data_IF_708916995184
#
_entry.id   IF_708916995184
#
_cell.length_a   1.000
_cell.length_b   1.000
_cell.length_c   1.000
_cell.angle_alpha   90.00
_cell.angle_beta   90.00
_cell.angle_gamma   90.00
#
_symmetry.space_group_name_H-M   'P 1'
#
loop_
_entity.id
_entity.type
_entity.pdbx_description
1 polymer ?
#
# COMPACT_ATOMS: atom_id res chain seq x y z
N UNK A 1 -57.92 1.95 -16.44
CA UNK A 1 -56.28 2.49 -16.23
C UNK A 1 -55.94 3.78 -17.12
N UNK A 2 -55.44 4.60 -16.62
CA UNK A 2 -55.51 5.68 -17.03
C UNK A 2 -53.93 5.96 -17.52
N UNK A 3 -54.08 6.80 -18.82
CA UNK A 3 -52.53 6.79 -19.45
C UNK A 3 -51.57 7.07 -18.44
N UNK A 4 -51.14 7.75 -17.36
CA UNK A 4 -50.45 8.11 -15.94
C UNK A 4 -50.32 6.71 -15.60
N UNK A 5 -50.80 6.14 -15.35
CA UNK A 5 -50.87 4.84 -14.60
C UNK A 5 -49.78 3.51 -15.12
N UNK A 6 -50.07 3.75 -16.66
CA UNK A 6 -49.14 2.72 -17.69
C UNK A 6 -48.26 3.25 -17.74
N UNK A 7 -47.73 4.82 -17.87
CA UNK A 7 -46.22 5.42 -17.73
C UNK A 7 -45.83 5.21 -16.23
N UNK A 8 -46.48 5.04 -15.21
CA UNK A 8 -45.99 4.79 -14.13
C UNK A 8 -45.18 3.46 -13.88
N UNK A 9 -45.87 2.52 -14.72
CA UNK A 9 -45.79 1.16 -14.61
C UNK A 9 -44.65 0.48 -15.50
N UNK A 10 -44.19 1.81 -16.26
CA UNK A 10 -43.08 1.42 -17.38
C UNK A 10 -42.38 1.93 -16.65
N UNK A 11 -42.18 3.03 -16.43
CA UNK A 11 -40.92 3.62 -15.73
C UNK A 11 -40.66 3.03 -14.24
N UNK A 12 -41.02 2.18 -13.77
CA UNK A 12 -40.89 1.31 -12.33
C UNK A 12 -40.01 0.11 -12.77
N UNK A 13 -40.59 -0.48 -13.95
CA UNK A 13 -39.83 -1.62 -14.59
C UNK A 13 -38.28 -0.81 -15.42
N UNK A 14 -38.12 0.18 -15.45
CA UNK A 14 -37.11 0.52 -15.84
C UNK A 14 -36.19 0.61 -14.97
N UNK A 15 -36.90 1.23 -14.00
CA UNK A 15 -35.89 1.52 -12.89
C UNK A 15 -35.01 0.33 -12.08
N UNK A 16 -36.19 -0.55 -11.96
CA UNK A 16 -36.22 -2.23 -11.74
C UNK A 16 -34.74 -3.08 -12.41
N UNK A 17 -35.08 -2.28 -13.88
CA UNK A 17 -33.75 -2.93 -14.39
C UNK A 17 -32.25 -2.48 -14.64
N UNK A 18 -32.65 -1.11 -14.09
CA UNK A 18 -31.23 0.08 -13.91
C UNK A 18 -30.65 -0.51 -12.50
N UNK A 19 -31.72 -0.51 -11.82
CA UNK A 19 -31.17 -1.31 -10.24
C UNK A 19 -30.54 -2.63 -10.50
N UNK A 20 -31.11 -3.10 -10.68
CA UNK A 20 -31.24 -5.18 -11.34
C UNK A 20 -29.37 -4.91 -12.20
N UNK A 21 -29.12 -3.85 -12.87
CA UNK A 21 -27.97 -3.68 -13.74
C UNK A 21 -26.85 -3.03 -12.54
N UNK A 22 -26.98 -1.89 -12.28
CA UNK A 22 -26.07 -1.76 -11.65
C UNK A 22 -25.85 -2.45 -10.17
N UNK A 23 -26.90 -3.57 -9.21
CA UNK A 23 -26.61 -4.49 -8.71
C UNK A 23 -25.77 -5.61 -9.20
N UNK A 24 -25.95 -5.77 -10.25
CA UNK A 24 -25.50 -7.12 -10.91
C UNK A 24 -23.81 -6.70 -11.15
N UNK A 25 -23.35 -4.94 -12.15
CA UNK A 25 -22.18 -4.89 -12.22
C UNK A 25 -21.64 -4.30 -10.48
N UNK A 26 -22.31 -4.41 -9.47
CA UNK A 26 -21.91 -4.25 -8.14
C UNK A 26 -21.67 -6.06 -7.66
N UNK A 27 -22.15 -6.47 -7.65
CA UNK A 27 -22.49 -7.89 -7.79
C UNK A 27 -20.75 -9.04 -8.32
N UNK A 28 -19.68 -8.27 -9.03
CA UNK A 28 -18.24 -8.79 -8.29
C UNK A 28 -17.91 -9.16 -7.43
N UNK A 29 -18.60 -10.18 -6.64
CA UNK A 29 -18.67 -10.33 -5.31
C UNK A 29 -16.82 -10.07 -4.64
N UNK A 30 -17.14 -8.99 -3.90
CA UNK A 30 -16.30 -8.60 -2.98
C UNK A 30 -15.27 -9.67 -2.53
N UNK A 31 -14.35 -9.37 -2.80
CA UNK A 31 -13.35 -10.74 -2.37
C UNK A 31 -12.53 -10.11 -1.06
N UNK A 32 -13.27 -10.71 0.16
CA UNK A 32 -12.22 -9.89 1.53
C UNK A 32 -11.26 -10.79 1.51
N UNK A 33 -10.11 -11.01 2.55
CA UNK A 33 -9.01 -11.82 2.74
C UNK A 33 -8.74 -11.45 4.42
N UNK A 34 -8.78 -12.48 5.02
CA UNK A 34 -8.11 -11.76 6.70
C UNK A 34 -6.61 -11.27 6.57
N UNK A 35 -6.55 -12.44 5.80
CA UNK A 35 -4.52 -11.80 5.31
C UNK A 35 -4.03 -12.33 4.17
N UNK A 36 -3.24 -11.57 3.76
CA UNK A 36 -2.65 -11.48 2.15
C UNK A 36 -1.57 -13.06 2.64
N UNK A 37 -1.12 -13.65 1.65
CA UNK A 37 -0.15 -15.12 1.96
C UNK A 37 0.87 -15.09 0.32
N UNK A 38 1.68 -16.24 0.36
CA UNK A 38 1.97 -16.43 -0.93
C UNK A 38 0.59 -16.88 -1.98
N UNK A 39 0.10 -17.92 -1.22
CA UNK A 39 -1.08 -18.13 -2.45
C UNK A 39 -1.99 -17.21 -2.54
N UNK A 40 -2.34 -16.12 -2.04
CA UNK A 40 -3.36 -15.22 -2.50
C UNK A 40 -3.16 -14.70 -4.05
N UNK A 41 -4.52 -14.27 -4.84
CA UNK A 41 -3.67 -14.19 -6.39
C UNK A 41 -2.79 -12.85 -6.40
N UNK A 42 -2.40 -12.68 -7.39
CA UNK A 42 -1.51 -11.59 -7.46
C UNK A 42 -2.64 -10.33 -7.67
N UNK A 43 -2.43 -9.50 -7.21
CA UNK A 43 -3.42 -8.42 -7.66
C UNK A 43 -3.09 -6.83 -6.28
N UNK A 44 -4.38 -6.13 -5.88
CA UNK A 44 -4.01 -5.16 -5.19
C UNK A 44 -5.07 -5.38 -3.96
N UNK A 45 -4.49 -5.00 -2.90
CA UNK A 45 -5.23 -5.20 -1.66
C UNK A 45 -5.66 -3.93 -0.83
N UNK A 46 -6.76 -3.69 -0.52
CA UNK A 46 -6.86 -2.14 0.26
C UNK A 46 -7.35 -3.15 1.34
N UNK A 47 -6.98 -2.26 2.34
CA UNK A 47 -7.54 -2.76 3.87
C UNK A 47 -8.85 -1.81 3.94
N UNK A 48 -9.75 -3.01 4.15
CA UNK A 48 -11.15 -2.22 4.96
C UNK A 48 -11.17 -2.23 6.08
N UNK A 49 -11.04 -0.77 7.03
CA UNK A 49 -11.01 -0.83 8.26
C UNK A 49 -12.37 -1.18 8.78
N UNK A 50 -13.90 -0.99 8.36
CA UNK A 50 -14.86 -1.57 8.74
C UNK A 50 -14.90 -2.89 8.94
N UNK A 51 -14.61 -3.40 7.95
CA UNK A 51 -14.71 -5.44 7.80
C UNK A 51 -13.22 -5.82 8.81
N UNK A 52 -12.20 -4.94 8.88
CA UNK A 52 -11.29 -5.62 9.14
C UNK A 52 -10.39 -6.44 8.26
N UNK A 53 -10.27 -6.67 7.28
CA UNK A 53 -10.27 -7.69 5.77
C UNK A 53 -9.37 -6.93 4.74
N UNK A 54 -8.56 -7.22 3.83
CA UNK A 54 -8.24 -7.13 2.87
C UNK A 54 -9.36 -6.95 1.64
N UNK A 55 -9.45 -6.33 1.19
CA UNK A 55 -10.39 -6.37 -0.05
C UNK A 55 -9.48 -6.22 -1.59
N UNK A 56 -9.79 -7.43 -2.57
CA UNK A 56 -9.08 -7.69 -3.70
C UNK A 56 -9.70 -6.64 -4.56
N UNK A 57 -8.75 -5.41 -5.48
CA UNK A 57 -8.91 -4.60 -5.80
C UNK A 57 -8.90 -4.97 -7.28
N UNK A 58 -9.61 -4.73 -8.35
CA UNK A 58 -9.41 -4.55 -9.84
C UNK A 58 -9.85 -2.64 -10.39
N UNK A 59 -9.74 -2.26 -9.56
CA UNK A 59 -9.44 -1.08 -9.72
C UNK A 59 -8.07 -0.79 -10.67
N UNK A 60 -8.28 0.84 -11.30
CA UNK A 60 -6.99 1.27 -11.59
C UNK A 60 -6.68 2.75 -10.71
N UNK A 61 -5.29 2.93 -11.00
CA UNK A 61 -4.98 3.63 -10.14
C UNK A 61 -5.28 5.02 -9.24
N UNK A 62 -6.19 5.55 -10.24
CA UNK A 62 -6.73 6.88 -10.14
C UNK A 62 -7.73 6.71 -9.39
N UNK A 63 -8.82 5.34 -9.01
CA UNK A 63 -9.42 5.14 -8.15
C UNK A 63 -8.89 4.91 -6.69
N UNK A 64 -8.11 4.48 -7.09
CA UNK A 64 -7.32 3.79 -5.45
C UNK A 64 -6.64 4.75 -4.74
N UNK A 65 -6.04 5.80 -5.45
CA UNK A 65 -5.04 7.43 -5.24
C UNK A 65 -6.10 8.51 -5.16
N UNK A 66 -6.65 8.54 -3.93
CA UNK A 66 -7.55 10.01 -3.62
C UNK A 66 -6.63 10.64 -3.07
N UNK A 67 -7.84 12.08 -2.50
CA UNK A 67 -6.80 13.09 -1.51
C UNK A 67 -6.77 12.18 -0.12
N UNK A 68 -5.68 12.49 0.23
CA UNK A 68 -5.40 11.66 1.49
C UNK A 68 -4.20 10.87 1.80
N UNK A 69 -3.41 10.18 2.81
CA UNK A 69 -2.24 9.73 2.84
C UNK A 69 -2.20 8.19 2.56
N UNK A 70 -1.02 7.12 2.31
CA UNK A 70 -1.22 5.95 2.20
C UNK A 70 0.14 5.41 2.94
N UNK A 71 0.11 3.79 2.97
CA UNK A 71 1.01 3.50 2.98
C UNK A 71 0.74 2.00 2.56
N UNK A 72 1.77 2.07 1.44
CA UNK A 72 1.65 0.70 0.24
C UNK A 72 3.13 -0.09 0.64
N UNK A 73 2.32 -1.56 0.73
CA UNK A 73 3.26 -2.18 0.92
C UNK A 73 3.90 -3.49 -0.79
N UNK A 74 4.83 -2.94 -0.95
CA UNK A 74 5.08 -3.92 -2.04
C UNK A 74 5.52 -5.69 -1.42
N UNK A 75 5.25 -6.11 -2.08
CA UNK A 75 5.51 -7.75 -1.87
C UNK A 75 5.52 -8.55 -2.69
N UNK A 76 6.25 -9.46 -2.83
CA UNK A 76 6.27 -10.62 -3.67
C UNK A 76 6.63 -12.05 -3.27
N UNK A 77 5.41 -12.56 -3.71
CA UNK A 77 5.48 -14.28 -3.48
C UNK A 77 6.34 -15.50 -3.27
N UNK A 78 7.33 -15.04 -3.46
CA UNK A 78 8.52 -15.12 -3.97
C UNK A 78 10.15 -14.72 -2.93
N UNK A 79 9.18 -13.75 -2.46
CA UNK A 79 10.34 -13.09 -1.70
C UNK A 79 10.18 -13.43 0.12
N UNK A 80 11.30 -13.88 0.29
CA UNK A 80 11.26 -14.67 2.26
C UNK A 80 11.37 -13.49 2.95
N UNK A 81 12.14 -12.39 2.51
CA UNK A 81 11.77 -11.01 3.70
C UNK A 81 10.79 -10.62 3.83
N UNK A 82 10.01 -10.18 2.76
CA UNK A 82 8.88 -10.43 2.86
C UNK A 82 7.74 -11.59 3.65
N UNK A 83 7.95 -12.29 3.47
CA UNK A 83 7.37 -13.73 4.47
C UNK A 83 7.91 -13.24 5.87
N UNK A 84 8.85 -12.71 6.12
CA UNK A 84 9.40 -12.19 7.59
C UNK A 84 8.33 -10.40 8.03
N UNK A 85 8.78 -9.80 7.13
CA UNK A 85 7.81 -8.75 7.12
C UNK A 85 6.37 -8.94 7.11
N UNK A 86 5.61 -9.76 6.88
CA UNK A 86 4.01 -10.05 7.26
C UNK A 86 4.03 -9.93 8.93
N UNK A 87 4.61 -10.81 9.39
CA UNK A 87 4.93 -10.81 10.98
C UNK A 87 4.95 -9.51 11.50
N UNK A 88 5.18 -8.87 10.78
CA UNK A 88 5.63 -7.01 11.37
C UNK A 88 4.33 -6.22 10.81
N UNK A 89 3.99 -6.68 9.59
CA UNK A 89 2.81 -5.48 8.66
C UNK A 89 1.75 -5.89 9.47
N UNK A 90 1.09 -7.13 9.22
CA UNK A 90 -0.18 -7.66 9.36
C UNK A 90 -0.37 -7.02 11.21
N UNK A 91 0.26 -7.16 12.04
CA UNK A 91 -0.07 -6.67 13.44
C UNK A 91 -0.06 -5.23 13.34
N UNK A 92 0.65 -4.68 12.62
CA UNK A 92 0.90 -2.90 12.80
C UNK A 92 -0.67 -2.25 12.00
N UNK A 93 -0.69 -2.94 11.04
CA UNK A 93 -2.43 -2.42 10.31
C UNK A 93 -3.44 -3.11 11.15
N UNK A 94 -3.60 -4.08 11.61
CA UNK A 94 -4.49 -4.36 12.58
C UNK A 94 -4.71 -3.42 13.73
N UNK A 95 -3.73 -3.43 14.49
CA UNK A 95 -3.45 -2.36 15.58
C UNK A 95 -3.78 -0.92 15.63
N UNK A 96 -3.47 -0.35 14.26
CA UNK A 96 -2.77 0.96 14.23
C UNK A 96 -3.93 1.52 12.64
N UNK A 97 -4.47 0.90 12.07
CA UNK A 97 -4.99 1.16 11.11
C UNK A 97 -6.19 2.55 11.25
N UNK A 98 -7.01 2.11 13.01
CA UNK A 98 -8.07 3.42 13.08
C UNK A 98 -7.13 4.44 13.89
N UNK A 99 -5.50 4.43 13.68
CA UNK A 99 -4.96 5.61 15.29
C UNK A 99 -4.95 6.57 14.10
N UNK A 100 -4.26 6.36 12.55
CA UNK A 100 -3.93 6.94 11.92
C UNK A 100 -5.07 6.94 10.51
N UNK A 101 -4.63 8.37 9.74
CA UNK A 101 -5.92 8.53 8.50
C UNK A 101 -5.20 8.12 7.25
N UNK A 102 -4.32 6.99 7.51
CA UNK A 102 -3.44 6.20 6.42
C UNK A 102 -4.68 4.92 5.37
N UNK A 103 -4.52 5.40 4.11
CA UNK A 103 -5.09 4.16 3.63
C UNK A 103 -3.93 3.01 3.34
N UNK A 104 -4.16 1.42 3.89
CA UNK A 104 -3.21 0.65 4.06
C UNK A 104 -3.33 -0.44 2.32
N UNK A 105 -2.77 -0.43 1.62
CA UNK A 105 -2.50 -1.28 0.60
C UNK A 105 -1.30 -1.96 0.32
N UNK A 106 -1.67 -3.61 -0.14
CA UNK A 106 -0.91 -4.18 -0.68
C UNK A 106 -0.32 -4.38 -2.15
N UNK A 107 0.88 -4.35 -2.63
CA UNK A 107 0.77 -4.56 -4.17
C UNK A 107 1.32 -6.12 -4.06
N UNK A 108 0.74 -7.40 -4.86
CA UNK A 108 1.01 -8.34 -4.82
C UNK A 108 1.68 -9.02 -6.06
N UNK A 109 2.81 -9.57 -6.17
CA UNK A 109 3.06 -10.17 -7.57
C UNK A 109 3.43 -11.33 -6.89
N UNK A 110 4.62 -12.40 -8.12
CA UNK A 110 5.44 -13.55 -7.89
C UNK A 110 6.55 -12.70 -7.71
N UNK A 111 7.69 -11.99 -8.58
CA UNK A 111 8.44 -11.36 -8.55
C UNK A 111 8.70 -10.19 -9.09
N UNK A 112 8.46 -9.41 -8.65
CA UNK A 112 8.41 -8.04 -9.61
C UNK A 112 7.00 -7.62 -10.66
N UNK A 113 7.45 -6.99 -11.50
CA UNK A 113 6.37 -6.83 -12.61
C UNK A 113 6.74 -7.72 -13.56
N UNK A 114 7.58 -8.51 -13.84
CA UNK A 114 7.89 -9.45 -14.72
C UNK A 114 6.94 -10.74 -14.62
N UNK A 115 7.19 -10.94 -13.22
CA UNK A 115 6.39 -12.52 -12.88
C UNK A 115 4.95 -11.96 -12.28
N UNK A 116 4.30 -10.86 -12.74
CA UNK A 116 3.13 -10.91 -12.05
C UNK A 116 1.72 -11.22 -12.91
N UNK A 117 0.68 -12.12 -12.44
CA UNK A 117 -0.26 -12.71 -13.22
C UNK A 117 -1.43 -11.62 -13.26
N UNK A 118 -1.20 -10.38 -12.37
CA UNK A 118 -2.43 -9.04 -12.30
C UNK A 118 -1.20 -7.85 -13.12
N UNK A 119 -2.02 -7.09 -13.96
CA UNK A 119 -1.21 -6.36 -14.74
C UNK A 119 -1.17 -5.06 -14.24
N UNK A 120 -2.54 -4.86 -13.12
CA UNK A 120 -2.58 -3.76 -12.42
C UNK A 120 -1.41 -3.77 -11.51
N UNK A 121 -1.40 -4.47 -10.73
CA UNK A 121 -0.37 -4.70 -9.87
C UNK A 121 1.20 -4.55 -10.45
N UNK A 122 1.67 -5.33 -11.27
CA UNK A 122 2.69 -5.26 -12.34
C UNK A 122 2.70 -3.95 -12.35
N UNK A 123 2.43 -3.35 -12.99
CA UNK A 123 1.93 -1.98 -13.41
C UNK A 123 2.39 -0.58 -12.17
N UNK A 124 2.00 -0.67 -10.97
CA UNK A 124 2.51 -0.25 -9.55
C UNK A 124 4.19 -0.52 -9.40
N UNK A 125 4.19 -1.91 -9.84
CA UNK A 125 6.26 -1.68 -9.41
C UNK A 125 6.62 -1.25 -10.36
N UNK A 126 6.22 -1.20 -11.75
CA UNK A 126 6.94 -0.88 -12.66
C UNK A 126 6.86 1.48 -12.77
N UNK A 127 5.96 1.33 -12.47
CA UNK A 127 5.38 3.22 -12.09
C UNK A 127 6.37 3.94 -10.89
N UNK A 128 6.34 3.01 -9.57
CA UNK A 128 7.09 3.28 -8.74
C UNK A 128 8.37 2.67 -8.53
N UNK A 129 9.01 2.12 -10.23
CA UNK A 129 10.43 1.76 -9.82
C UNK A 129 10.86 1.06 -8.69
N UNK A 130 10.09 -0.22 -8.50
CA UNK A 130 10.48 -0.99 -6.92
C UNK A 130 11.53 -2.10 -7.27
N UNK A 131 12.68 -1.80 -6.60
CA UNK A 131 13.84 -3.00 -7.01
C UNK A 131 14.11 -4.05 -6.21
N UNK A 132 13.55 -3.62 -5.07
CA UNK A 132 13.90 -4.18 -3.72
C UNK A 132 12.36 -4.86 -3.00
N UNK A 133 12.05 -5.74 -2.51
CA UNK A 133 11.27 -6.41 -2.00
C UNK A 133 11.37 -7.07 -0.49
N UNK A 134 10.59 -6.77 0.51
CA UNK A 134 9.77 -6.10 0.46
C UNK A 134 10.06 -4.70 0.41
N UNK A 135 9.29 -3.74 -0.29
CA UNK A 135 9.58 -2.01 -0.27
C UNK A 135 7.97 -1.59 0.40
N UNK A 136 8.17 -0.53 1.37
CA UNK A 136 7.31 -0.03 2.03
C UNK A 136 7.11 1.34 1.61
N UNK A 137 6.05 2.27 1.04
CA UNK A 137 5.86 2.97 0.56
C UNK A 137 4.96 4.23 1.28
N UNK A 138 5.60 5.28 1.30
CA UNK A 138 4.33 6.03 2.43
C UNK A 138 3.97 7.35 0.93
N UNK A 139 3.22 7.84 0.88
CA UNK A 139 2.61 8.34 0.18
C UNK A 139 2.07 9.82 0.44
N UNK A 140 1.66 10.65 0.15
CA UNK A 140 0.83 11.94 0.51
C UNK A 140 0.03 12.42 -0.95
N UNK A 141 -1.23 12.25 -1.51
CA UNK A 141 -1.63 12.29 -2.49
C UNK A 141 -2.47 13.70 -2.41
N UNK A 142 -2.57 14.73 -3.19
CA UNK A 142 -3.57 16.07 -3.05
C UNK A 142 -3.76 16.30 -4.53
N UNK A 143 -5.14 16.12 -4.99
CA UNK A 143 -6.24 16.61 -6.42
C UNK A 143 -5.32 15.53 -7.44
N UNK A 144 -5.05 14.50 -6.84
CA UNK A 144 -4.88 13.26 -7.71
C UNK A 144 -3.63 13.19 -7.80
N UNK A 145 -2.39 13.88 -7.58
CA UNK A 145 -0.79 14.17 -7.52
C UNK A 145 -0.07 13.40 -6.60
N UNK A 146 1.07 12.60 -6.54
CA UNK A 146 1.83 12.58 -5.28
C UNK A 146 2.25 13.74 -5.10
N UNK A 147 2.34 14.34 -4.12
CA UNK A 147 3.12 15.33 -3.51
C UNK A 147 4.12 15.47 -2.49
N UNK A 148 4.34 14.18 -1.94
CA UNK A 148 4.74 13.25 -1.07
C UNK A 148 5.58 12.44 -1.03
N UNK A 149 6.78 11.59 -0.85
CA UNK A 149 6.51 10.16 -0.76
C UNK A 149 7.63 9.87 0.01
N UNK A 150 7.83 8.73 0.83
CA UNK A 150 8.83 8.25 1.20
C UNK A 150 9.12 7.11 1.01
N UNK A 151 10.11 5.93 0.66
CA UNK A 151 10.45 4.93 0.58
C UNK A 151 11.62 3.83 1.43
N UNK A 152 10.97 3.05 2.27
CA UNK A 152 11.90 2.39 2.60
C UNK A 152 12.08 0.82 2.07
N UNK A 153 13.21 0.46 1.74
CA UNK A 153 13.68 -0.75 1.06
C UNK A 153 13.83 -2.39 2.26
N UNK A 154 13.86 -3.01 2.21
CA UNK A 154 13.80 -4.13 3.09
C UNK A 154 12.93 -4.19 4.18
N UNK A 155 12.76 -4.99 5.33
CA UNK A 155 12.34 -5.23 6.51
C UNK A 155 11.96 -4.02 7.33
N UNK A 156 11.28 -3.33 7.12
CA UNK A 156 11.11 -2.30 8.29
C UNK A 156 10.88 -2.94 10.17
N UNK A 157 11.91 -2.41 10.86
CA UNK A 157 11.57 -3.16 12.26
C UNK A 157 10.20 -2.41 13.20
N UNK A 158 9.38 -3.12 13.75
CA UNK A 158 8.36 -3.45 14.17
C UNK A 158 7.94 -1.62 15.03
N UNK A 159 9.16 -1.08 15.82
CA UNK A 159 9.31 0.30 15.85
C UNK A 159 9.59 1.39 14.59
N UNK A 160 10.45 1.20 13.83
CA UNK A 160 10.75 2.05 12.74
C UNK A 160 9.68 2.50 11.93
N UNK A 161 8.41 1.40 11.95
CA UNK A 161 7.40 1.46 11.05
C UNK A 161 5.94 2.28 11.64
N UNK A 162 6.23 1.93 13.50
CA UNK A 162 5.23 2.29 13.73
C UNK A 162 5.83 4.28 14.15
N UNK A 163 6.87 4.47 14.41
CA UNK A 163 8.07 5.86 14.23
C UNK A 163 7.59 6.48 12.70
N UNK A 164 7.72 6.14 11.82
CA UNK A 164 7.34 6.28 10.50
C UNK A 164 5.78 6.80 10.48
N UNK A 165 4.89 6.03 10.64
CA UNK A 165 3.29 5.82 10.85
C UNK A 165 2.66 7.44 11.76
N UNK A 166 3.83 7.79 12.66
CA UNK A 166 3.43 8.25 13.41
C UNK A 166 3.90 9.82 13.43
N UNK A 167 4.97 10.01 12.12
CA UNK A 167 5.55 11.04 11.75
C UNK A 167 5.61 11.61 10.44
N UNK A 168 4.87 10.51 9.60
CA UNK A 168 4.79 11.04 8.26
C UNK A 168 4.02 12.13 7.99
N UNK A 169 3.03 12.52 8.47
CA UNK A 169 2.03 13.37 8.37
C UNK A 169 2.82 14.89 8.42
N UNK A 170 3.27 15.26 9.03
CA UNK A 170 4.04 16.21 9.36
C UNK A 170 5.63 15.96 8.34
N UNK A 171 6.02 15.53 7.78
CA UNK A 171 6.37 15.74 7.23
C UNK A 171 6.29 15.91 5.53
N UNK A 172 5.00 15.58 4.93
CA UNK A 172 4.23 15.50 3.94
C UNK A 172 3.34 16.76 4.17
N UNK A 173 3.19 17.28 5.33
CA UNK A 173 2.75 18.89 5.53
C UNK A 173 3.27 19.74 5.20
N UNK A 174 5.06 19.32 5.77
CA UNK A 174 6.35 20.52 5.38
C UNK A 174 6.52 20.49 3.98
N UNK A 175 6.70 19.36 3.45
CA UNK A 175 7.03 19.05 1.76
C UNK A 175 5.87 20.10 1.11
N UNK A 176 4.71 19.37 1.13
CA UNK A 176 3.63 20.49 1.15
C UNK A 176 3.61 21.99 1.06
N UNK A 177 4.47 22.37 1.83
CA UNK A 177 4.89 24.30 2.13
C UNK A 177 6.11 24.64 1.58
N UNK A 178 6.65 23.60 0.79
CA UNK A 178 8.30 23.91 -0.07
C UNK A 178 8.92 23.73 1.17
N UNK A 179 9.31 23.41 2.47
CA UNK A 179 9.82 23.62 3.35
C UNK A 179 10.59 21.75 3.31
N UNK A 180 12.24 22.30 3.92
CA UNK A 180 12.98 21.22 4.02
C UNK A 180 12.44 19.91 5.13
N UNK A 181 12.48 18.76 4.53
CA UNK A 181 12.04 17.56 5.01
C UNK A 181 13.36 16.45 4.99
N UNK A 182 13.56 16.30 6.29
CA UNK A 182 14.20 15.12 6.61
C UNK A 182 13.94 14.01 7.18
N UNK A 183 14.00 13.09 5.93
CA UNK A 183 13.47 11.32 6.64
C UNK A 183 14.75 10.86 7.98
N UNK A 184 13.83 10.41 8.51
CA UNK A 184 13.80 9.62 9.89
C UNK A 184 15.32 8.56 9.74
N UNK A 185 16.15 8.36 10.56
CA UNK A 185 17.42 7.87 10.51
C UNK A 185 16.58 6.65 10.89
N UNK A 186 16.80 5.22 10.14
CA UNK A 186 16.34 3.83 10.71
C UNK A 186 17.07 3.40 11.15
N UNK A 187 17.07 1.99 12.19
CA UNK A 187 17.92 1.48 13.03
C UNK A 187 18.71 0.69 12.40
N UNK A 188 17.82 0.12 11.44
CA UNK A 188 18.92 -0.72 10.67
C UNK A 188 19.86 -0.03 9.70
N UNK A 189 19.88 0.91 9.30
CA UNK A 189 20.61 2.17 8.81
C UNK A 189 21.94 3.02 9.37
N UNK A 190 21.66 1.92 10.99
CA UNK A 190 22.65 3.02 12.22
C UNK A 190 23.27 2.01 12.42
N UNK A 191 22.80 0.74 12.32
CA UNK A 191 23.76 -0.39 12.78
C UNK A 191 24.74 -0.77 11.51
N UNK A 192 24.22 -0.59 10.14
CA UNK A 192 24.94 -0.84 9.00
C UNK A 192 26.40 0.51 8.82
N UNK A 193 25.77 1.76 9.72
CA UNK A 193 26.60 2.98 9.75
C UNK A 193 27.85 2.34 10.75
N UNK A 194 27.23 2.02 12.18
CA UNK A 194 28.45 1.60 12.83
C UNK A 194 28.94 0.85 12.19
N UNK A 195 28.81 -0.38 11.77
CA UNK A 195 29.50 -1.60 11.52
C UNK A 195 30.30 -1.32 10.21
N UNK A 196 29.42 -0.13 9.21
CA UNK A 196 31.09 0.27 8.69
C UNK A 196 31.92 1.31 9.17
N UNK A 197 31.70 1.74 9.95
CA UNK A 197 32.81 2.75 10.85
C UNK A 197 33.77 1.76 11.15
N UNK A 198 33.76 0.45 12.08
CA UNK A 198 33.91 -0.32 12.83
C UNK A 198 35.20 -0.94 11.68
N UNK A 199 34.36 -1.54 10.97
CA UNK A 199 35.14 -1.98 9.65
C UNK A 199 36.38 -1.18 8.87
N UNK A 200 35.52 -0.33 8.50
CA UNK A 200 37.01 1.12 8.02
C UNK A 200 37.92 1.46 9.63
N UNK A 201 37.66 1.27 10.59
CA UNK A 201 38.62 1.61 12.01
C UNK A 201 39.57 0.41 12.07
N UNK A 202 39.10 -1.02 11.85
CA UNK A 202 39.96 -2.38 11.72
C UNK A 202 40.56 -2.36 10.52
N UNK A 203 40.07 -1.54 9.49
CA UNK A 203 40.92 -1.79 7.68
C UNK A 203 41.82 -0.58 7.80
N UNK A 204 42.19 -0.07 8.87
CA UNK A 204 43.04 1.12 8.64
C UNK A 204 44.31 0.51 10.23
N UNK A 205 43.45 -0.23 10.19
CA UNK A 205 44.68 -1.13 11.49
C UNK A 205 45.45 -2.36 11.04
N UNK A 206 45.40 -2.41 9.45
CA UNK A 206 46.20 -3.44 8.92
C UNK A 206 47.25 -3.19 8.05
N UNK A 207 47.61 -1.32 7.98
CA UNK A 207 48.75 -1.42 7.52
C UNK A 207 49.97 -0.61 9.09
N UNK A 208 50.22 -1.32 10.01
CA UNK A 208 51.55 -1.29 10.42
C UNK A 208 52.10 -2.61 10.32
N UNK A 209 53.26 -2.74 10.00
CA UNK A 209 53.92 -3.96 10.40
C UNK A 209 53.82 -5.37 9.83
#
# INVERSE_FOLDING_TARGET
MSDNEEFDIEVSRILDRIAKRLSKGEYRRKKYFKTITSSSPHGIYIYDKREEKWLYSEEDRANIFSNGYYVVYFDNTECSACRKYDKIWFPIVENYSNKFPYTFIIILCGWFSNECKSKKAASFFDEFKIKASPTTLFLYVKNGKIVYDERYEGVLEYKDLIYVLKTFEDRALRAEKGLPVIKPPMEASQVNKVLKTLLSLLSLNVKEE
#
